data_IF_681373442466
#
_entry.id   IF_681373442466
#
_cell.length_a   1.000
_cell.length_b   1.000
_cell.length_c   1.000
_cell.angle_alpha   90.00
_cell.angle_beta   90.00
_cell.angle_gamma   90.00
#
_symmetry.space_group_name_H-M   'P 1'
#
loop_
_entity.id
_entity.type
_entity.pdbx_description
1 polymer ?
#
# COMPACT_ATOMS: atom_id res chain seq x y z
N UNK A 1 71.55 -39.14 18.48
CA UNK A 1 70.99 -38.45 17.45
C UNK A 1 69.84 -38.53 17.18
N UNK A 2 68.57 -38.39 17.77
CA UNK A 2 67.23 -38.62 17.41
C UNK A 2 66.29 -37.16 16.76
N UNK A 3 66.21 -37.43 15.57
CA UNK A 3 65.57 -36.46 14.47
C UNK A 3 64.34 -35.93 14.85
N UNK A 4 63.84 -35.48 15.22
CA UNK A 4 62.18 -34.84 15.81
C UNK A 4 61.98 -34.03 14.41
N UNK A 5 60.93 -35.08 13.15
CA UNK A 5 60.12 -33.84 12.18
C UNK A 5 59.41 -33.39 12.86
N UNK A 6 58.56 -32.18 13.21
CA UNK A 6 57.91 -31.62 13.61
C UNK A 6 56.79 -31.80 11.89
N UNK A 7 55.69 -32.19 12.06
CA UNK A 7 54.95 -31.78 10.73
C UNK A 7 53.73 -31.03 10.96
N UNK A 8 53.82 -29.93 10.31
CA UNK A 8 52.84 -28.67 10.55
C UNK A 8 51.93 -28.90 9.88
N UNK A 9 50.82 -29.55 10.60
CA UNK A 9 49.50 -29.54 9.68
C UNK A 9 48.53 -28.29 9.21
N UNK A 10 48.81 -27.93 9.01
CA UNK A 10 48.47 -26.44 7.99
C UNK A 10 46.83 -27.07 7.72
N UNK A 11 45.57 -26.89 8.94
CA UNK A 11 44.37 -27.27 9.01
C UNK A 11 43.98 -25.62 7.93
N UNK A 12 43.39 -25.99 6.72
CA UNK A 12 42.54 -25.27 5.61
C UNK A 12 41.20 -25.68 6.02
N UNK A 13 40.48 -24.86 6.51
CA UNK A 13 39.22 -24.56 6.54
C UNK A 13 38.96 -23.91 5.29
N UNK A 14 37.54 -24.48 5.02
CA UNK A 14 37.10 -23.97 3.55
C UNK A 14 36.50 -22.92 4.22
N UNK A 15 36.74 -21.32 3.99
CA UNK A 15 35.97 -20.02 4.30
C UNK A 15 34.66 -20.41 3.18
N UNK A 16 33.13 -21.27 3.49
CA UNK A 16 32.07 -21.01 3.03
C UNK A 16 31.62 -19.49 3.35
N UNK A 17 31.98 -18.82 2.03
CA UNK A 17 31.31 -16.97 2.01
C UNK A 17 29.83 -18.05 1.28
N UNK A 18 29.26 -18.21 2.30
CA UNK A 18 27.26 -17.65 2.47
C UNK A 18 27.57 -16.42 1.75
N UNK A 19 27.29 -16.58 -0.19
CA UNK A 19 26.58 -15.39 -0.62
C UNK A 19 25.15 -15.79 -0.65
N UNK A 20 24.81 -15.24 0.44
CA UNK A 20 23.10 -14.59 0.90
C UNK A 20 22.92 -13.64 -0.80
N UNK A 21 22.62 -14.51 -1.70
CA UNK A 21 21.51 -13.76 -2.52
C UNK A 21 20.45 -13.25 -2.29
N UNK A 22 20.60 -12.33 -1.59
CA UNK A 22 19.22 -11.05 -1.03
C UNK A 22 18.36 -11.50 -2.69
N UNK A 23 17.69 -12.26 -2.66
CA UNK A 23 16.64 -11.90 -4.35
C UNK A 23 15.45 -11.07 -4.07
N UNK A 24 16.43 -9.37 -3.93
CA UNK A 24 15.32 -8.40 -3.84
C UNK A 24 14.58 -8.39 -5.15
N UNK A 25 13.81 -9.13 -5.15
CA UNK A 25 12.52 -9.28 -5.97
C UNK A 25 11.65 -8.58 -5.13
N UNK A 26 11.94 -7.26 -4.93
CA UNK A 26 10.74 -6.05 -4.78
C UNK A 26 9.33 -6.36 -5.52
N UNK A 27 8.20 -6.78 -4.70
CA UNK A 27 7.33 -7.15 -5.63
C UNK A 27 6.67 -6.07 -6.47
N UNK A 28 6.89 -6.48 -7.45
CA UNK A 28 6.52 -5.30 -8.12
C UNK A 28 5.00 -4.38 -8.65
N UNK A 29 5.63 -3.60 -7.34
CA UNK A 29 4.31 -2.38 -7.29
C UNK A 29 3.76 -1.95 -8.44
N UNK A 30 2.67 -2.45 -8.86
CA UNK A 30 2.08 -2.39 -10.40
C UNK A 30 0.53 -0.93 -10.13
N UNK A 31 0.97 0.10 -9.99
CA UNK A 31 -0.34 1.19 -9.86
C UNK A 31 -0.26 1.51 -11.37
N UNK A 32 -1.80 2.04 -11.84
CA UNK A 32 -2.00 2.27 -13.33
C UNK A 32 -2.77 3.21 -13.35
N UNK A 33 -2.54 4.38 -13.42
CA UNK A 33 -1.50 4.46 -14.26
C UNK A 33 -0.35 4.94 -13.22
N UNK A 34 0.93 4.94 -13.66
CA UNK A 34 2.09 4.75 -12.77
C UNK A 34 1.96 5.90 -12.07
N UNK A 35 2.34 6.08 -10.88
CA UNK A 35 2.09 7.19 -9.54
C UNK A 35 3.35 8.39 -10.08
N UNK A 36 3.69 9.48 -9.77
CA UNK A 36 4.72 10.55 -9.82
C UNK A 36 5.95 10.10 -9.35
N UNK A 37 5.68 9.51 -8.00
CA UNK A 37 7.05 8.97 -7.31
C UNK A 37 5.83 7.84 -6.50
N UNK A 38 7.21 6.95 -6.30
CA UNK A 38 6.79 5.35 -5.58
C UNK A 38 8.17 5.17 -4.72
N UNK A 39 8.18 5.48 -3.51
CA UNK A 39 9.35 4.87 -2.95
C UNK A 39 8.96 3.71 -1.98
N UNK A 40 9.28 2.42 -1.79
CA UNK A 40 9.40 1.18 -1.26
C UNK A 40 9.44 1.72 0.06
N UNK A 41 8.65 0.84 0.98
CA UNK A 41 8.83 0.67 2.44
C UNK A 41 9.32 -0.41 3.21
N UNK A 42 8.96 -0.67 4.18
CA UNK A 42 9.69 -2.14 4.68
C UNK A 42 8.41 -2.92 5.47
N UNK A 43 8.07 -3.90 5.77
CA UNK A 43 6.77 -4.38 5.88
C UNK A 43 5.56 -4.43 5.07
N UNK A 44 4.03 -4.68 6.00
CA UNK A 44 2.78 -4.89 5.34
C UNK A 44 1.68 -3.55 6.46
N UNK A 45 0.87 -3.59 6.00
CA UNK A 45 -0.62 -2.85 6.59
C UNK A 45 -1.38 -4.33 6.49
N UNK A 46 -2.00 -4.66 7.47
CA UNK A 46 -2.84 -5.71 7.25
C UNK A 46 -4.25 -5.28 7.79
N UNK A 47 -5.27 -5.61 7.10
CA UNK A 47 -6.47 -5.37 6.95
C UNK A 47 -7.25 -6.13 8.05
N UNK A 48 -8.09 -5.47 8.96
CA UNK A 48 -8.70 -6.53 10.58
C UNK A 48 -10.18 -6.15 10.88
N UNK A 49 -10.67 -6.72 11.61
CA UNK A 49 -11.82 -6.54 12.21
C UNK A 49 -11.61 -4.87 12.91
N UNK A 50 -10.51 -4.91 13.52
CA UNK A 50 -10.32 -3.32 14.32
C UNK A 50 -9.74 -2.58 13.46
N UNK A 51 -9.83 -2.48 12.12
CA UNK A 51 -9.20 -1.58 11.03
C UNK A 51 -10.08 -0.32 11.39
N UNK A 52 -10.24 1.06 11.32
CA UNK A 52 -10.57 2.51 11.63
C UNK A 52 -10.38 3.13 10.53
N UNK A 53 -11.22 3.59 9.58
CA UNK A 53 -11.16 5.01 8.90
C UNK A 53 -11.10 6.33 10.10
N UNK A 54 -10.31 6.79 9.95
CA UNK A 54 -10.99 8.36 10.71
C UNK A 54 -10.57 9.74 9.63
N UNK A 55 -11.53 10.37 9.17
CA UNK A 55 -11.96 11.43 8.80
C UNK A 55 -12.46 12.83 8.97
N UNK A 56 -11.97 13.64 8.55
CA UNK A 56 -12.44 14.83 8.67
C UNK A 56 -13.59 15.88 8.82
N UNK A 57 -14.44 15.07 7.74
CA UNK A 57 -15.99 15.62 7.80
C UNK A 57 -16.97 14.88 6.52
N UNK A 58 -18.27 14.75 6.31
CA UNK A 58 -18.82 14.47 5.66
C UNK A 58 -18.82 13.86 4.24
N UNK A 59 -17.85 14.79 3.66
CA UNK A 59 -17.72 14.69 1.94
C UNK A 59 -16.41 13.75 1.99
N UNK A 60 -15.67 13.33 2.86
CA UNK A 60 -14.54 12.14 2.96
C UNK A 60 -15.03 11.24 3.86
N UNK A 61 -16.18 11.13 4.26
CA UNK A 61 -16.83 10.21 4.72
C UNK A 61 -17.60 8.97 3.56
N UNK A 62 -18.26 10.25 2.81
CA UNK A 62 -18.78 9.24 1.51
C UNK A 62 -17.92 8.12 0.86
N UNK A 63 -16.74 9.27 0.45
CA UNK A 63 -15.48 8.36 -0.73
C UNK A 63 -14.88 7.09 0.34
N UNK A 64 -14.44 7.31 1.40
CA UNK A 64 -14.25 6.37 2.48
C UNK A 64 -15.26 5.09 2.77
N UNK A 65 -16.56 5.59 2.40
CA UNK A 65 -18.06 4.62 2.88
C UNK A 65 -17.68 3.81 1.37
N UNK A 66 -17.54 4.07 0.18
CA UNK A 66 -17.38 3.49 -0.66
C UNK A 66 -16.30 2.30 -1.24
N UNK A 67 -15.19 2.80 -0.20
CA UNK A 67 -13.79 1.76 0.20
C UNK A 67 -14.55 1.28 0.64
N UNK A 68 -15.18 1.17 1.79
CA UNK A 68 -15.36 0.20 2.97
C UNK A 68 -16.33 -0.76 2.53
N UNK A 69 -17.22 -0.40 1.38
CA UNK A 69 -18.35 -1.02 1.15
C UNK A 69 -17.87 -2.42 0.30
N UNK A 70 -17.29 -1.65 -1.06
CA UNK A 70 -16.29 -2.73 -1.71
C UNK A 70 -15.30 -3.81 -0.88
N UNK A 71 -14.45 -3.39 0.70
CA UNK A 71 -13.58 -3.86 1.03
C UNK A 71 -14.79 -4.96 1.82
N UNK A 72 -15.60 -4.81 2.26
CA UNK A 72 -16.57 -5.47 3.48
C UNK A 72 -17.43 -6.80 1.92
N UNK A 73 -17.66 -6.42 0.93
CA UNK A 73 -18.09 -7.23 0.58
C UNK A 73 -17.20 -8.53 -0.33
N UNK A 74 -16.28 -8.22 -0.39
CA UNK A 74 -14.99 -9.21 -0.71
C UNK A 74 -14.32 -10.02 0.60
N UNK A 75 -14.05 -8.70 1.76
CA UNK A 75 -13.40 -9.53 2.89
C UNK A 75 -14.14 -9.95 3.88
N UNK A 76 -15.54 -9.47 3.73
CA UNK A 76 -16.80 -10.36 5.02
C UNK A 76 -16.12 -9.61 6.22
N UNK A 77 -15.27 -8.63 5.96
CA UNK A 77 -14.88 -7.52 7.46
C UNK A 77 -15.29 -6.17 7.00
N UNK A 78 -15.80 -5.18 7.88
CA UNK A 78 -16.77 -4.22 7.62
C UNK A 78 -15.40 -3.45 8.80
N UNK A 79 -14.65 -2.10 8.22
CA UNK A 79 -13.86 -1.31 8.55
C UNK A 79 -14.41 -0.41 9.75
N UNK A 80 -14.19 0.11 10.88
CA UNK A 80 -15.14 1.41 11.37
C UNK A 80 -14.56 2.62 10.44
N UNK A 81 -15.90 3.43 10.42
CA UNK A 81 -15.77 4.75 10.00
C UNK A 81 -16.05 6.08 10.90
N UNK A 82 -15.29 6.46 11.64
CA UNK A 82 -15.09 7.70 12.81
C UNK A 82 -15.16 9.38 11.65
N UNK A 83 -15.53 9.92 12.01
CA UNK A 83 -16.41 11.24 11.44
C UNK A 83 -15.78 12.37 12.30
N UNK A 84 -14.92 13.46 12.22
CA UNK A 84 -14.35 14.44 13.21
C UNK A 84 -13.62 13.92 13.49
N UNK A 85 -12.81 12.80 13.43
CA UNK A 85 -12.14 12.28 14.89
C UNK A 85 -10.97 11.62 14.08
N UNK A 86 -9.85 11.60 14.87
CA UNK A 86 -8.07 11.09 14.41
C UNK A 86 -7.51 10.30 14.93
N UNK A 87 -8.97 9.02 15.41
CA UNK A 87 -9.18 8.14 16.15
C UNK A 87 -9.04 7.16 14.93
N UNK A 88 -8.10 6.23 14.14
CA UNK A 88 -7.69 4.91 13.21
C UNK A 88 -6.80 5.06 12.67
N UNK A 89 -6.67 3.77 12.08
CA UNK A 89 -5.59 3.75 11.33
C UNK A 89 -5.19 3.54 9.95
N UNK A 90 -6.09 3.67 9.42
CA UNK A 90 -6.21 4.89 8.46
C UNK A 90 -6.81 6.21 8.23
N UNK A 91 -6.08 7.56 7.92
CA UNK A 91 -6.40 8.55 8.02
C UNK A 91 -6.59 9.68 7.08
N UNK A 92 -7.70 10.30 6.94
CA UNK A 92 -7.97 11.41 5.85
C UNK A 92 -6.85 12.82 6.47
N UNK A 93 -6.22 13.50 6.10
CA UNK A 93 -5.91 14.37 6.62
C UNK A 93 -6.24 15.76 5.32
N UNK A 94 -6.45 16.59 5.41
CA UNK A 94 -6.79 17.90 4.52
C UNK A 94 -5.80 18.23 4.68
N UNK A 95 -5.00 18.70 3.02
CA UNK A 95 -3.78 19.53 3.33
C UNK A 95 -3.82 20.49 2.24
N UNK A 96 -4.17 21.84 2.10
CA UNK A 96 -4.09 22.84 0.97
C UNK A 96 -3.44 23.12 0.14
N UNK A 97 -1.62 22.57 1.05
CA UNK A 97 -0.70 22.40 -0.08
C UNK A 97 -0.40 21.53 -1.25
N UNK A 98 -1.26 20.66 -1.25
CA UNK A 98 -1.57 20.10 -2.36
C UNK A 98 -2.33 20.35 -3.66
N UNK A 99 -1.57 20.37 -4.58
CA UNK A 99 -2.64 20.53 -6.12
C UNK A 99 -4.09 20.05 -5.92
N UNK A 100 -5.03 20.66 -6.80
CA UNK A 100 -6.15 19.49 -6.91
C UNK A 100 -5.76 18.18 -7.44
N UNK A 101 -7.00 17.28 -6.89
CA UNK A 101 -6.81 15.83 -7.22
C UNK A 101 -5.67 15.69 -6.85
N UNK A 102 -4.16 15.88 -6.16
CA UNK A 102 -3.06 15.52 -6.10
C UNK A 102 -3.26 14.68 -4.41
N UNK A 103 -2.67 13.65 -4.70
CA UNK A 103 -2.57 13.41 -2.50
C UNK A 103 -1.23 12.71 -2.30
N UNK A 104 -0.68 12.59 -0.88
CA UNK A 104 0.35 11.85 -1.07
C UNK A 104 -0.55 10.47 0.36
N UNK A 105 -0.50 9.16 -0.40
CA UNK A 105 -0.29 8.08 0.67
C UNK A 105 0.92 7.75 0.84
N UNK A 106 0.45 7.46 2.50
CA UNK A 106 1.82 7.26 3.55
C UNK A 106 1.32 5.52 4.27
N UNK A 107 1.81 4.39 3.57
CA UNK A 107 1.33 2.96 4.05
C UNK A 107 2.89 2.56 4.57
N UNK A 108 2.59 2.25 6.55
CA UNK A 108 3.70 1.92 7.31
C UNK A 108 3.16 0.09 7.49
N UNK A 109 3.23 -0.21 8.61
CA UNK A 109 2.53 -1.60 9.12
C UNK A 109 1.48 -1.09 10.05
N UNK A 110 2.05 -0.02 10.56
CA UNK A 110 0.82 0.60 12.10
C UNK A 110 -0.37 1.60 11.44
N UNK A 111 -0.19 1.86 10.42
CA UNK A 111 -0.98 3.00 9.83
C UNK A 111 -1.10 3.37 8.48
N UNK A 112 -2.21 3.86 7.78
CA UNK A 112 -2.28 4.71 6.26
C UNK A 112 -2.81 6.04 6.65
N UNK A 113 -1.86 6.68 6.35
CA UNK A 113 -1.98 8.19 6.00
C UNK A 113 -2.35 8.60 4.70
N UNK A 114 -3.28 9.57 4.60
CA UNK A 114 -3.37 9.79 2.65
C UNK A 114 -4.10 11.49 2.83
N UNK A 115 -2.97 12.48 2.46
CA UNK A 115 -3.21 13.67 2.65
C UNK A 115 -3.54 14.01 0.84
N UNK A 116 -4.59 14.53 0.60
CA UNK A 116 -5.03 15.83 -0.54
C UNK A 116 -5.75 16.90 -0.10
N UNK A 117 -5.69 18.16 -1.00
CA UNK A 117 -6.07 19.69 -0.51
C UNK A 117 -8.08 19.24 -0.83
N UNK A 118 -8.66 18.21 -1.83
CA UNK A 118 -9.88 17.77 -1.96
C UNK A 118 -9.96 16.30 -1.49
N UNK A 119 -11.71 16.44 -2.42
CA UNK A 119 -12.28 14.88 -2.20
C UNK A 119 -11.96 14.02 -3.02
N UNK A 120 -11.28 14.57 -4.06
CA UNK A 120 -10.85 13.94 -5.68
C UNK A 120 -9.72 13.28 -5.30
N UNK A 121 -8.87 13.92 -4.50
CA UNK A 121 -7.12 13.39 -4.15
C UNK A 121 -7.66 12.26 -3.30
N UNK A 122 -7.97 12.13 -2.06
CA UNK A 122 -8.66 11.03 -1.43
C UNK A 122 -9.31 10.22 -2.16
N UNK A 123 -10.21 10.12 -2.81
CA UNK A 123 -10.77 9.15 -4.00
C UNK A 123 -9.63 8.57 -4.39
N UNK A 124 -8.56 8.97 -5.00
CA UNK A 124 -7.41 8.48 -5.94
C UNK A 124 -6.74 7.68 -5.27
N UNK A 125 -6.48 8.30 -4.06
CA UNK A 125 -5.68 7.45 -3.30
C UNK A 125 -6.18 6.44 -2.58
N UNK A 126 -6.89 5.94 -2.47
CA UNK A 126 -8.26 4.58 -1.59
C UNK A 126 -8.10 4.18 -3.54
N UNK A 127 -8.02 4.49 -4.70
CA UNK A 127 -8.08 4.06 -5.59
C UNK A 127 -6.38 2.73 -6.07
N UNK A 128 -5.54 4.02 -5.62
CA UNK A 128 -3.84 3.03 -5.07
C UNK A 128 -4.11 1.97 -4.70
N UNK A 129 -4.43 2.77 -3.25
CA UNK A 129 -4.62 1.23 -2.26
C UNK A 129 -5.09 -0.19 -2.86
N UNK A 130 -6.75 0.13 -3.04
CA UNK A 130 -7.14 -1.55 -3.84
C UNK A 130 -6.60 -1.81 -5.02
N UNK A 131 -5.69 -1.17 -5.41
CA UNK A 131 -4.63 -1.56 -6.23
C UNK A 131 -3.51 -2.56 -5.96
N UNK A 132 -3.52 -1.85 -4.89
CA UNK A 132 -2.16 -2.61 -3.99
C UNK A 132 -2.85 -3.95 -3.48
N UNK A 133 -3.82 -4.32 -2.98
CA UNK A 133 -4.89 -5.30 -2.43
C UNK A 133 -4.59 -6.42 -2.99
N UNK A 134 -4.94 -7.80 -2.63
CA UNK A 134 -5.00 -8.45 -3.59
C UNK A 134 -6.35 -8.81 -4.70
N UNK A 135 -6.58 -9.11 -5.71
CA UNK A 135 -7.41 -8.91 -7.23
C UNK A 135 -8.53 -9.75 -6.32
N UNK A 136 -8.46 -10.71 -5.19
CA UNK A 136 -9.83 -10.96 -4.99
C UNK A 136 -10.84 -9.45 -4.27
N UNK A 137 -10.19 -8.59 -4.05
CA UNK A 137 -10.88 -7.28 -3.84
C UNK A 137 -12.23 -6.69 -4.70
N UNK A 138 -12.17 -7.05 -5.99
CA UNK A 138 -12.68 -7.41 -7.12
C UNK A 138 -14.32 -8.33 -6.49
N UNK A 139 -13.98 -9.23 -5.83
CA UNK A 139 -14.87 -9.90 -5.65
C UNK A 139 -16.38 -9.60 -4.82
N UNK A 140 -17.58 -10.24 -6.27
CA UNK A 140 -19.01 -9.67 -5.31
C UNK A 140 -19.35 -10.70 -3.76
N UNK A 141 -18.26 -11.87 -4.01
CA UNK A 141 -18.76 -12.44 -2.41
C UNK A 141 -17.53 -12.62 -1.35
N UNK A 142 -17.84 -12.86 -0.16
CA UNK A 142 -16.25 -12.98 0.44
C UNK A 142 -15.56 -13.77 -0.02
N UNK A 143 -14.20 -13.96 0.09
CA UNK A 143 -13.11 -14.79 -0.30
C UNK A 143 -12.13 -14.95 0.91
N UNK A 144 -12.37 -16.36 1.13
CA UNK A 144 -11.85 -17.15 2.14
C UNK A 144 -10.07 -17.26 2.42
N UNK A 145 -9.47 -17.08 3.24
CA UNK A 145 -7.72 -17.63 3.33
C UNK A 145 -7.13 -16.82 2.54
N UNK A 146 -7.42 -15.14 2.50
CA UNK A 146 -6.59 -14.22 1.40
C UNK A 146 -6.33 -13.29 3.03
N UNK A 147 -4.56 -13.00 2.36
CA UNK A 147 -4.28 -12.37 3.64
C UNK A 147 -4.63 -10.53 3.07
N UNK A 148 -5.23 -9.82 3.54
CA UNK A 148 -5.96 -8.89 3.31
C UNK A 148 -5.08 -7.44 3.62
N UNK A 149 -3.76 -6.97 2.89
CA UNK A 149 -2.60 -6.52 3.26
C UNK A 149 -2.05 -5.56 1.90
N UNK A 150 -1.36 -4.35 2.18
CA UNK A 150 -0.47 -3.80 1.40
C UNK A 150 0.55 -3.55 1.64
N UNK A 151 1.30 -3.66 0.66
CA UNK A 151 2.77 -3.03 1.21
C UNK A 151 3.33 -1.87 1.49
N UNK A 152 3.97 -1.74 2.66
CA UNK A 152 4.18 -0.32 3.29
C UNK A 152 5.22 0.36 1.68
N UNK A 153 4.54 1.45 1.52
CA UNK A 153 5.04 2.55 0.92
C UNK A 153 4.91 4.11 1.12
N UNK A 154 5.51 4.85 0.55
CA UNK A 154 5.19 6.06 -0.09
C UNK A 154 4.58 6.46 -1.68
N UNK A 155 3.66 6.76 -1.90
CA UNK A 155 3.33 7.18 -3.22
C UNK A 155 2.68 8.39 -2.98
N UNK A 156 3.44 9.67 -3.98
CA UNK A 156 2.83 10.87 -4.54
C UNK A 156 2.47 10.76 -5.79
N UNK A 157 1.37 11.11 -5.91
CA UNK A 157 0.91 11.26 -7.73
C UNK A 157 -0.26 12.90 -7.83
N UNK A 158 0.03 13.07 -9.13
CA UNK A 158 -1.03 14.80 -8.88
C UNK A 158 -1.62 14.21 -11.13
N UNK A 159 -2.50 14.72 -11.38
CA UNK A 159 -2.78 14.69 -12.46
C UNK A 159 -1.81 15.15 -13.53
N UNK A 160 -1.32 14.72 -14.80
CA UNK A 160 -0.30 14.82 -15.63
C UNK A 160 -1.33 16.37 -16.40
N UNK A 161 -2.73 16.29 -16.75
CA UNK A 161 -3.17 16.63 -17.67
C UNK A 161 -4.65 17.41 -16.60
N UNK A 162 -5.23 18.31 -16.93
CA UNK A 162 -6.37 19.02 -16.35
C UNK A 162 -7.43 18.51 -16.83
N UNK A 163 -7.56 17.95 -18.14
CA UNK A 163 -8.51 17.48 -18.91
C UNK A 163 -8.45 16.05 -19.13
N UNK A 164 -9.13 14.88 -18.76
CA UNK A 164 -9.25 13.63 -19.06
C UNK A 164 -10.59 13.35 -19.35
N UNK A 165 -10.61 12.34 -20.76
CA UNK A 165 -11.76 12.07 -20.71
C UNK A 165 -12.16 11.31 -22.43
N UNK A 166 -12.60 10.24 -22.29
CA UNK A 166 -12.99 9.12 -23.58
C UNK A 166 -14.39 9.69 -24.00
N UNK A 167 -14.37 9.72 -25.37
CA UNK A 167 -15.66 9.92 -25.84
C UNK A 167 -15.66 8.49 -26.75
N UNK A 168 -16.84 7.79 -26.28
CA UNK A 168 -17.50 6.44 -27.07
C UNK A 168 -18.23 6.90 -27.85
N UNK A 169 -18.62 6.25 -29.29
CA UNK A 169 -19.56 6.11 -30.34
C UNK A 169 -20.07 4.90 -30.05
N UNK A 170 -21.06 4.38 -29.47
CA UNK A 170 -21.52 3.21 -29.33
C UNK A 170 -22.80 3.30 -30.65
N UNK A 171 -22.64 3.75 -31.30
CA UNK A 171 -23.72 3.48 -32.45
C UNK A 171 -22.88 3.67 -33.78
N UNK A 172 -23.26 2.05 -33.68
CA UNK A 172 -22.85 1.06 -35.38
C UNK A 172 -22.96 0.30 -35.43
#
# INVERSE_FOLDING_TARGET
MKRYILIILILLSPLTVFLQADNLTSPLISIVPRPTQIVPGSGNFTFSAKTAFAVENQEQAVIARNFIDLFTRAAGITPALNVGSKEGQIRFVTDSSFKPEAYLLEITPQQILIKASDTKGFFYALQSIRQLLPAAIESEQPVQNIAWSVPAMTVQDEPRFGFRGLLLDPVR
#
